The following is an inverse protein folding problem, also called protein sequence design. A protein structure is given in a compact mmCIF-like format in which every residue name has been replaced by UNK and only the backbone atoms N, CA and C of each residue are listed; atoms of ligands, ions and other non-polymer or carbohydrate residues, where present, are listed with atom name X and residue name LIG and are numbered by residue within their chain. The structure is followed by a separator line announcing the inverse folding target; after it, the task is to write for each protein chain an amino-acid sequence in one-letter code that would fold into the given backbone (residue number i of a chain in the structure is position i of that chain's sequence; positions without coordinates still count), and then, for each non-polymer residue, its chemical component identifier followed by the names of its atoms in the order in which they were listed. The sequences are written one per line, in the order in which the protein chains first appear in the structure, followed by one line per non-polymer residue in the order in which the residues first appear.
data_IF_613492099726
#
_entry.id   IF_613492099726
#
_cell.length_a   1.000
_cell.length_b   1.000
_cell.length_c   1.000
_cell.angle_alpha   90.00
_cell.angle_beta   90.00
_cell.angle_gamma   90.00
#
_symmetry.space_group_name_H-M   'P 1'
#
loop_
_entity.id
_entity.type
_entity.pdbx_description
1 polymer ?
#
# COMPACT_ATOMS: atom_id res chain seq x y z
N UNK A 1 13.48 0.67 -12.73
CA UNK A 1 12.49 -0.27 -12.12
C UNK A 1 11.99 -0.66 -12.58
N UNK A 2 11.97 -2.37 -11.60
CA UNK A 2 10.79 -3.45 -12.74
C UNK A 2 9.34 -3.51 -12.23
N UNK A 3 8.65 -2.85 -13.06
CA UNK A 3 6.77 -3.23 -12.82
C UNK A 3 7.07 -4.45 -11.92
N UNK A 4 5.84 -4.29 -10.81
CA UNK A 4 5.16 -5.60 -10.12
C UNK A 4 3.89 -5.28 -10.38
N UNK A 5 3.39 -4.19 -10.44
CA UNK A 5 1.42 -4.46 -10.42
C UNK A 5 1.98 -3.19 -11.08
N UNK A 6 1.60 -2.96 -12.22
CA UNK A 6 1.66 -1.69 -12.99
C UNK A 6 0.70 -0.83 -12.96
N UNK A 7 -0.70 -1.40 -12.41
CA UNK A 7 -1.48 -0.46 -11.76
C UNK A 7 -1.52 -0.26 -10.42
N UNK A 8 -0.96 -0.61 -9.64
CA UNK A 8 -0.96 -0.48 -8.07
C UNK A 8 0.84 0.05 -7.45
N UNK A 9 1.68 0.56 -8.56
CA UNK A 9 3.31 0.40 -8.28
C UNK A 9 3.14 1.83 -8.40
N UNK A 10 4.08 2.60 -7.28
CA UNK A 10 4.06 3.90 -7.02
C UNK A 10 5.38 3.95 -6.05
N UNK A 11 6.56 5.19 -6.98
CA UNK A 11 7.59 5.47 -5.94
C UNK A 11 7.51 5.94 -4.92
N UNK A 12 7.75 5.31 -3.42
CA UNK A 12 7.51 5.94 -2.46
C UNK A 12 8.58 6.51 -1.93
N UNK A 13 8.54 7.11 -0.49
CA UNK A 13 9.83 7.19 -0.17
C UNK A 13 9.66 7.21 1.69
N UNK A 14 10.93 7.22 2.01
CA UNK A 14 11.45 6.77 3.57
C UNK A 14 12.55 7.66 3.98
N UNK A 15 12.30 8.58 5.49
CA UNK A 15 13.02 9.43 5.96
C UNK A 15 12.68 9.15 7.40
N UNK A 16 13.65 10.27 8.04
CA UNK A 16 13.30 9.83 9.50
C UNK A 16 12.32 11.34 10.16
N UNK A 17 12.02 12.67 8.81
CA UNK A 17 11.64 12.85 9.43
C UNK A 17 10.85 13.76 8.35
N UNK A 18 8.62 13.95 8.60
CA UNK A 18 7.63 14.76 7.63
C UNK A 18 8.53 15.71 6.56
N UNK A 19 9.51 16.42 7.35
CA UNK A 19 10.02 17.93 6.52
C UNK A 19 10.78 17.00 5.58
N UNK A 20 11.64 15.93 5.64
CA UNK A 20 12.74 15.01 4.39
C UNK A 20 11.57 15.11 3.21
N UNK A 21 10.53 14.33 3.77
CA UNK A 21 9.64 13.34 2.75
C UNK A 21 8.91 14.75 2.22
N UNK A 22 8.66 16.04 2.80
CA UNK A 22 7.82 16.63 1.60
C UNK A 22 9.01 17.76 0.78
N UNK A 23 10.26 17.72 1.14
CA UNK A 23 11.19 18.20 0.48
C UNK A 23 11.98 17.34 -0.74
N UNK A 24 11.87 16.13 -0.50
CA UNK A 24 11.99 14.86 -1.73
C UNK A 24 11.29 14.72 -2.39
N UNK A 25 9.73 14.89 -1.97
CA UNK A 25 8.59 14.91 -3.19
C UNK A 25 8.63 16.13 -3.83
N UNK A 26 8.57 17.18 -3.15
CA UNK A 26 9.27 18.62 -3.95
C UNK A 26 9.85 18.24 -5.46
N UNK A 27 11.20 17.74 -5.18
CA UNK A 27 11.41 17.36 -6.06
C UNK A 27 11.46 15.83 -7.55
N UNK A 28 11.08 14.78 -6.42
CA UNK A 28 10.47 13.87 -7.44
C UNK A 28 9.02 13.70 -7.97
N UNK A 29 7.97 14.45 -7.35
CA UNK A 29 6.89 14.75 -8.20
C UNK A 29 6.60 15.39 -9.37
N UNK A 30 5.59 15.09 -10.24
CA UNK A 30 5.53 15.78 -11.80
C UNK A 30 4.90 15.10 -12.68
N UNK A 31 4.51 15.73 -13.48
CA UNK A 31 4.80 14.85 -15.04
C UNK A 31 5.58 14.31 -15.79
N UNK A 32 6.21 13.04 -15.89
CA UNK A 32 6.85 12.49 -16.88
C UNK A 32 6.30 12.18 -18.18
N UNK A 33 7.08 12.80 -19.41
CA UNK A 33 6.46 12.54 -20.58
C UNK A 33 6.94 11.16 -21.26
N UNK A 34 7.78 10.66 -20.87
CA UNK A 34 8.05 9.04 -20.71
C UNK A 34 7.18 7.85 -19.87
N UNK A 35 6.40 8.44 -18.91
CA UNK A 35 5.63 7.68 -18.48
C UNK A 35 3.61 8.27 -18.57
N UNK A 36 3.45 7.54 -19.66
CA UNK A 36 1.69 7.71 -19.74
C UNK A 36 0.90 7.20 -19.07
N UNK A 37 1.15 6.81 -17.50
CA UNK A 37 0.36 7.19 -16.23
C UNK A 37 0.46 8.00 -15.24
N UNK A 38 1.66 9.00 -15.49
CA UNK A 38 2.15 10.21 -15.06
C UNK A 38 0.53 11.28 -14.96
N UNK A 39 0.32 11.61 -13.86
CA UNK A 39 -0.89 12.87 -13.83
C UNK A 39 -0.24 14.20 -14.08
N UNK A 40 -1.15 14.75 -14.91
CA UNK A 40 -0.81 16.01 -15.52
C UNK A 40 -1.60 17.08 -14.75
N UNK A 41 -0.67 17.39 -13.20
CA UNK A 41 -1.13 17.95 -12.65
C UNK A 41 -0.39 18.98 -11.87
N UNK A 42 -0.75 20.16 -11.36
CA UNK A 42 0.59 20.78 -10.58
C UNK A 42 0.90 20.59 -9.29
N UNK A 43 2.11 19.81 -9.36
CA UNK A 43 2.33 19.51 -7.83
C UNK A 43 3.21 21.24 -7.04
N UNK A 44 2.73 21.19 -6.08
CA UNK A 44 3.20 22.69 -5.06
C UNK A 44 4.85 21.79 -4.90
N UNK A 45 5.56 23.47 -3.95
CA UNK A 45 6.35 22.51 -3.28
C UNK A 45 5.78 22.35 -1.88
N UNK A 46 6.38 21.01 -1.92
CA UNK A 46 6.16 20.89 -0.15
C UNK A 46 7.10 20.69 0.42
N UNK A 47 8.21 21.56 0.17
CA UNK A 47 9.07 22.00 1.10
C UNK A 47 9.20 22.84 2.21
N UNK A 48 7.93 23.40 2.07
CA UNK A 48 8.31 24.41 3.31
C UNK A 48 6.58 24.58 4.13
N UNK A 49 6.47 23.22 4.51
CA UNK A 49 5.20 22.40 5.07
C UNK A 49 4.61 23.52 6.14
N UNK A 50 3.30 23.76 6.19
CA UNK A 50 2.78 23.98 7.77
C UNK A 50 2.43 23.13 8.46
N UNK A 51 1.69 23.60 9.84
CA UNK A 51 1.32 22.44 10.60
C UNK A 51 0.13 22.53 10.52
N UNK A 52 -0.70 21.26 10.66
CA UNK A 52 -2.17 21.30 10.31
C UNK A 52 -2.74 21.74 11.29
N UNK A 53 -3.89 22.39 11.33
CA UNK A 53 -4.65 22.85 12.26
C UNK A 53 -5.46 22.12 12.88
N UNK A 54 -5.00 21.03 13.80
CA UNK A 54 -5.90 20.06 14.23
C UNK A 54 -6.96 20.09 14.77
N UNK A 55 -7.61 21.03 14.88
CA UNK A 55 -9.01 21.67 15.49
C UNK A 55 -10.16 21.75 14.40
N UNK A 56 -9.45 21.98 13.06
CA UNK A 56 -10.70 21.88 12.56
C UNK A 56 -10.87 20.42 11.49
N UNK A 57 -9.83 19.42 11.42
CA UNK A 57 -9.29 18.00 11.18
C UNK A 57 -11.09 17.34 11.25
N UNK A 58 -11.43 16.82 10.19
CA UNK A 58 -12.29 15.60 10.44
C UNK A 58 -11.50 14.65 9.71
N UNK A 59 -11.30 13.49 10.93
CA UNK A 59 -10.71 12.48 10.82
C UNK A 59 -11.76 10.90 10.80
N UNK A 60 -11.80 9.99 9.80
CA UNK A 60 -12.96 9.17 9.40
C UNK A 60 -11.82 7.72 9.79
N UNK A 61 -12.39 7.10 10.34
CA UNK A 61 -11.78 5.85 10.98
C UNK A 61 -12.74 4.55 10.56
N UNK A 62 -11.82 3.92 9.41
CA UNK A 62 -12.92 2.86 8.84
C UNK A 62 -13.26 1.24 10.04
N UNK A 63 -14.45 1.13 10.09
CA UNK A 63 -15.21 0.72 10.78
C UNK A 63 -14.62 -1.14 10.70
N UNK A 64 -14.20 -1.57 9.38
CA UNK A 64 -14.58 -2.75 8.96
C UNK A 64 -12.33 -3.36 9.35
N UNK A 65 -11.87 -1.79 9.76
CA UNK A 65 -10.63 -1.86 10.65
C UNK A 65 -10.47 -2.39 11.99
N UNK A 66 -11.64 -1.56 12.98
CA UNK A 66 -12.03 -1.23 14.01
C UNK A 66 -12.29 -2.75 14.61
N UNK A 67 -13.06 -3.33 13.93
CA UNK A 67 -13.97 -4.42 14.20
C UNK A 67 -13.24 -6.19 13.85
N UNK A 68 -11.45 -5.67 12.89
CA UNK A 68 -10.69 -6.74 12.89
C UNK A 68 -10.26 -7.72 13.84
N UNK A 69 -10.88 -9.61 13.73
CA UNK A 69 -10.32 -10.00 14.99
C UNK A 69 -8.69 -10.40 14.20
N UNK A 70 -7.83 -9.02 14.79
CA UNK A 70 -6.05 -9.79 14.74
C UNK A 70 -5.82 -9.13 15.02
N UNK A 71 -6.03 -7.76 14.95
CA UNK A 71 -5.12 -6.57 15.86
C UNK A 71 -4.64 -6.53 17.32
N UNK A 72 -3.79 -7.15 17.44
CA UNK A 72 -2.96 -7.15 18.36
C UNK A 72 -3.25 -5.93 19.57
N UNK A 73 -2.84 -6.37 20.98
CA UNK A 73 -3.68 -5.33 21.70
C UNK A 73 -2.90 -3.88 21.78
N UNK A 74 -1.18 -4.02 22.16
CA UNK A 74 -0.79 -3.47 21.88
C UNK A 74 -0.26 -2.53 20.92
N UNK A 75 -0.81 -2.84 19.65
CA UNK A 75 -0.95 -1.82 18.20
C UNK A 75 -2.69 -1.10 18.42
N UNK A 76 -3.56 -1.61 18.97
CA UNK A 76 -5.01 -1.24 19.01
C UNK A 76 -4.61 0.04 20.33
N UNK A 77 -3.93 -0.56 21.56
CA UNK A 77 -3.39 0.63 22.69
C UNK A 77 -3.11 1.99 21.78
N UNK A 78 -1.97 2.10 21.30
CA UNK A 78 -1.10 2.83 20.35
C UNK A 78 -1.96 3.85 19.93
N UNK A 79 -2.98 3.13 18.50
CA UNK A 79 -3.71 3.41 17.84
C UNK A 79 -4.62 4.43 18.46
N UNK A 80 -5.39 3.57 19.39
CA UNK A 80 -6.39 4.96 20.42
C UNK A 80 -5.53 5.71 21.10
N UNK A 81 -4.43 5.68 21.42
CA UNK A 81 -3.70 6.90 22.24
C UNK A 81 -3.41 8.04 21.17
N UNK A 82 -2.98 7.54 19.70
CA UNK A 82 -3.14 8.87 18.57
C UNK A 82 -4.65 9.42 18.53
N UNK A 83 -5.51 8.34 18.38
CA UNK A 83 -7.35 8.75 18.32
C UNK A 83 -7.54 10.10 19.22
N UNK A 84 -7.15 9.34 20.32
CA UNK A 84 -6.79 10.67 21.65
C UNK A 84 -6.19 11.71 21.17
N UNK A 85 -4.96 11.94 21.14
CA UNK A 85 -4.68 12.53 20.86
C UNK A 85 -5.30 14.10 20.00
N UNK A 86 -5.92 13.49 18.60
CA UNK A 86 -6.29 14.47 17.97
C UNK A 86 -7.67 14.81 18.50
N UNK A 87 -8.22 13.89 19.31
CA UNK A 87 -9.51 14.48 19.90
C UNK A 87 -9.40 15.75 21.05
N UNK A 88 -8.70 15.23 21.91
CA UNK A 88 -7.83 16.40 22.65
C UNK A 88 -7.95 17.43 22.13
N UNK A 89 -7.19 17.89 21.37
CA UNK A 89 -6.94 19.04 20.24
C UNK A 89 -7.93 19.39 19.51
N UNK A 90 -9.01 19.03 19.39
CA UNK A 90 -10.34 19.51 18.98
C UNK A 90 -10.84 18.56 17.45
N UNK A 91 -9.92 17.78 17.13
CA UNK A 91 -10.20 17.01 16.28
C UNK A 91 -11.63 16.34 15.86
N UNK A 92 -12.39 16.35 14.84
CA UNK A 92 -13.80 15.63 14.79
C UNK A 92 -13.07 14.14 14.26
N UNK A 93 -13.39 13.44 15.01
CA UNK A 93 -13.23 11.46 14.81
C UNK A 93 -14.29 10.95 14.41
N UNK A 94 -14.37 10.69 13.63
CA UNK A 94 -15.82 9.36 13.31
C UNK A 94 -15.71 7.90 12.88
N UNK A 95 -16.56 7.32 13.05
CA UNK A 95 -16.16 5.80 12.82
C UNK A 95 -17.21 5.77 11.21
N UNK A 96 -16.80 5.40 9.90
CA UNK A 96 -17.12 5.02 8.67
C UNK A 96 -17.31 3.98 8.55
N UNK A 97 -18.31 3.53 7.48
CA UNK A 97 -18.37 2.23 7.28
C UNK A 97 -18.19 2.08 5.70
N UNK A 98 -16.94 1.14 5.37
CA UNK A 98 -16.28 1.31 3.80
C UNK A 98 -17.02 -0.38 3.92
N UNK A 99 -17.86 -1.18 3.13
CA UNK A 99 -18.17 -2.71 3.44
C UNK A 99 -16.89 -3.26 2.52
N UNK A 100 -16.57 -2.78 1.75
CA UNK A 100 -16.00 -3.25 0.47
C UNK A 100 -14.54 -3.52 0.81
N UNK A 101 -13.98 -3.26 1.80
CA UNK A 101 -12.47 -2.89 2.35
C UNK A 101 -12.60 -4.76 2.80
N UNK A 102 -13.33 -5.16 3.27
CA UNK A 102 -13.19 -6.64 3.65
C UNK A 102 -12.89 -7.51 1.98
N UNK A 103 -13.39 -6.87 0.88
CA UNK A 103 -12.96 -7.92 0.42
C UNK A 103 -10.96 -7.13 -0.67
N UNK A 104 -10.59 -6.32 0.40
CA UNK A 104 -9.14 -5.21 -0.14
C UNK A 104 -8.02 -6.32 -0.62
N UNK A 105 -7.72 -7.42 0.63
CA UNK A 105 -6.60 -8.11 0.01
C UNK A 105 -6.61 -9.10 -0.72
N UNK A 106 -7.84 -9.93 -0.73
CA UNK A 106 -8.06 -10.63 -2.19
C UNK A 106 -8.33 -10.35 -3.32
N UNK A 107 -8.54 -8.88 -3.61
CA UNK A 107 -8.68 -8.36 -4.76
C UNK A 107 -7.32 -7.68 -5.13
N UNK A 108 -6.98 -6.87 -4.39
CA UNK A 108 -5.17 -6.48 -4.25
C UNK A 108 -4.42 -8.13 -4.85
N UNK A 109 -4.14 -8.71 -4.29
CA UNK A 109 -3.57 -10.19 -4.87
C UNK A 109 -3.78 -10.59 -6.00
N UNK A 110 -5.17 -10.92 -6.28
CA UNK A 110 -5.72 -11.19 -7.87
C UNK A 110 -4.50 -10.42 -8.44
N UNK A 111 -5.26 -9.27 -8.73
CA UNK A 111 -4.32 -8.28 -9.63
C UNK A 111 -3.02 -7.72 -9.60
N UNK A 112 -2.05 -7.79 -8.41
CA UNK A 112 -0.97 -7.60 -8.28
C UNK A 112 -0.41 -8.93 -9.01
N UNK A 113 -0.80 -10.26 -8.85
CA UNK A 113 -0.43 -11.44 -9.33
C UNK A 113 -0.56 -11.82 -10.61
N UNK A 114 -1.90 -11.40 -11.17
CA UNK A 114 -2.16 -11.15 -12.64
C UNK A 114 -1.17 -10.42 -13.34
N UNK A 115 -0.82 -8.85 -13.29
CA UNK A 115 0.31 -7.87 -13.53
C UNK A 115 1.20 -8.32 -13.29
N UNK A 116 2.00 -8.81 -12.43
CA UNK A 116 3.31 -9.44 -12.00
C UNK A 116 3.72 -10.47 -13.03
N UNK A 117 2.56 -11.95 -13.56
CA UNK A 117 2.84 -12.69 -14.03
C UNK A 117 2.92 -12.30 -15.51
N UNK A 118 2.61 -11.10 -16.35
CA UNK A 118 2.64 -10.38 -17.15
C UNK A 118 4.15 -10.08 -17.49
N UNK A 119 4.32 -9.03 -16.60
CA UNK A 119 5.41 -7.92 -16.09
C UNK A 119 6.76 -8.85 -16.32
N UNK A 120 6.59 -9.62 -15.64
CA UNK A 120 8.03 -10.78 -15.45
C UNK A 120 8.15 -11.84 -16.59
N UNK A 121 7.23 -11.92 -17.55
CA UNK A 121 7.45 -12.36 -18.80
C UNK A 121 8.84 -12.43 -19.69
N UNK A 122 9.32 -10.91 -19.88
CA UNK A 122 10.36 -10.25 -20.48
C UNK A 122 11.69 -10.82 -19.57
N UNK A 123 11.44 -11.37 -18.38
CA UNK A 123 13.00 -12.08 -18.10
C UNK A 123 12.99 -13.75 -18.56
N UNK A 124 13.81 -13.43 -19.79
CA UNK A 124 14.32 -14.55 -20.37
C UNK A 124 15.34 -15.19 -20.77
N UNK A 125 16.11 -14.28 -20.09
CA UNK A 125 17.75 -14.27 -20.29
C UNK A 125 18.76 -14.29 -21.87
N UNK A 126 17.48 -13.58 -22.69
CA UNK A 126 17.97 -13.38 -24.05
C UNK A 126 18.80 -11.92 -24.60
N UNK A 127 18.10 -10.85 -23.56
CA UNK A 127 18.27 -9.20 -24.02
C UNK A 127 19.38 -9.05 -22.66
N UNK A 128 19.03 -9.65 -21.60
CA UNK A 128 20.02 -9.11 -20.36
C UNK A 128 19.38 -10.51 -19.20
N UNK A 129 20.33 -9.83 -18.14
CA UNK A 129 20.05 -10.77 -17.19
C UNK A 129 20.67 -12.32 -17.05
N UNK A 130 20.81 -13.21 -16.19
CA UNK A 130 21.12 -14.30 -16.04
C UNK A 130 20.31 -15.36 -17.27
N UNK A 131 21.13 -15.76 -17.92
CA UNK A 131 20.68 -16.96 -19.18
C UNK A 131 21.52 -18.44 -18.95
N UNK A 132 20.38 -19.46 -18.70
CA UNK A 132 20.78 -20.69 -18.72
C UNK A 132 20.37 -21.61 -19.84
N UNK A 133 21.93 -21.57 -20.90
CA UNK A 133 21.40 -22.10 -22.07
C UNK A 133 21.70 -23.55 -21.84
N UNK A 134 20.66 -24.82 -22.03
CA UNK A 134 21.51 -26.33 -22.00
C UNK A 134 21.49 -26.76 -23.75
N UNK A 135 21.70 -25.54 -24.43
CA UNK A 135 21.91 -25.73 -25.91
C UNK A 135 20.67 -27.24 -26.77
N UNK A 136 19.87 -27.44 -25.61
CA UNK A 136 18.44 -28.14 -26.37
C UNK A 136 17.27 -27.56 -27.16
N UNK A 137 17.30 -26.39 -27.06
CA UNK A 137 16.39 -26.09 -27.82
C UNK A 137 15.81 -24.38 -26.80
N UNK A 138 14.93 -23.45 -28.02
CA UNK A 138 14.73 -21.89 -27.29
C UNK A 138 13.86 -22.14 -25.58
N UNK A 139 12.66 -23.70 -25.79
CA UNK A 139 11.73 -23.87 -24.71
C UNK A 139 12.47 -24.06 -23.49
N UNK A 140 13.63 -24.93 -23.61
CA UNK A 140 14.30 -25.31 -22.56
C UNK A 140 15.54 -24.21 -21.75
N UNK A 141 15.82 -23.25 -22.77
CA UNK A 141 16.34 -22.06 -22.50
C UNK A 141 15.57 -21.08 -21.52
N UNK A 142 14.64 -20.98 -21.78
CA UNK A 142 13.50 -20.39 -21.21
C UNK A 142 13.20 -21.05 -19.63
N UNK A 143 12.96 -22.12 -20.01
CA UNK A 143 12.32 -22.96 -18.69
C UNK A 143 13.32 -22.69 -17.39
N UNK A 144 14.73 -23.38 -18.41
CA UNK A 144 15.77 -23.33 -17.40
C UNK A 144 16.54 -22.25 -16.81
N UNK A 145 16.62 -21.13 -17.34
CA UNK A 145 16.78 -19.42 -16.79
C UNK A 145 15.92 -19.24 -16.17
N UNK A 146 14.20 -19.10 -16.08
CA UNK A 146 13.66 -18.61 -15.29
C UNK A 146 12.98 -19.63 -13.90
N UNK A 147 13.84 -21.08 -14.10
CA UNK A 147 13.22 -21.78 -13.22
C UNK A 147 14.49 -21.28 -11.82
N UNK A 148 15.76 -21.06 -12.38
CA UNK A 148 16.55 -21.04 -11.75
C UNK A 148 16.67 -19.09 -11.60
N UNK A 149 16.52 -18.69 -12.21
CA UNK A 149 16.59 -17.23 -11.57
C UNK A 149 15.78 -16.70 -11.12
N UNK A 150 14.74 -17.57 -10.52
CA UNK A 150 13.59 -16.97 -9.73
C UNK A 150 13.33 -18.09 -8.53
N UNK A 151 13.45 -17.15 -7.35
CA UNK A 151 12.87 -17.71 -6.34
C UNK A 151 11.68 -18.28 -6.32
N UNK A 152 11.13 -18.99 -4.92
CA UNK A 152 10.38 -19.66 -4.84
C UNK A 152 8.29 -18.93 -4.76
N UNK A 153 9.20 -17.72 -4.64
CA UNK A 153 7.87 -17.17 -4.23
C UNK A 153 7.63 -15.97 -5.11
N UNK A 154 8.20 -15.30 -6.14
CA UNK A 154 8.20 -15.14 -7.35
C UNK A 154 7.49 -16.07 -8.41
N UNK A 155 8.07 -17.36 -8.82
CA UNK A 155 7.36 -18.52 -9.11
C UNK A 155 6.10 -18.69 -8.86
N UNK A 156 5.68 -18.89 -7.55
CA UNK A 156 4.34 -19.23 -7.11
C UNK A 156 3.49 -18.00 -7.19
N UNK A 157 3.75 -16.68 -7.10
CA UNK A 157 3.06 -15.78 -8.09
C UNK A 157 2.83 -15.32 -9.50
N UNK A 158 3.73 -16.02 -9.85
CA UNK A 158 4.23 -16.09 -11.55
C UNK A 158 2.17 -17.43 -12.08
N UNK A 159 2.93 -18.40 -11.27
CA UNK A 159 1.76 -19.70 -11.43
C UNK A 159 0.50 -19.14 -11.27
N UNK A 160 0.40 -18.60 -9.78
CA UNK A 160 -1.23 -18.10 -9.49
C UNK A 160 -1.55 -16.92 -10.70
N UNK A 161 -0.51 -15.95 -11.00
CA UNK A 161 -1.03 -14.74 -12.39
C UNK A 161 -1.46 -15.64 -13.33
N UNK A 162 -0.80 -16.51 -14.17
CA UNK A 162 -0.70 -16.97 -15.06
C UNK A 162 -2.26 -18.01 -14.97
N UNK A 163 -2.62 -18.65 -14.19
CA UNK A 163 -3.64 -19.17 -13.72
C UNK A 163 -5.13 -18.03 -13.28
N UNK A 164 -4.79 -17.09 -12.76
CA UNK A 164 -6.01 -16.09 -12.96
C UNK A 164 -6.05 -15.57 -14.15
N UNK A 165 -5.40 -15.49 -15.00
CA UNK A 165 -5.71 -15.05 -16.22
C UNK A 165 -5.96 -15.81 -17.33
N UNK A 166 -5.84 -17.32 -17.40
CA UNK A 166 -6.39 -18.29 -18.18
C UNK A 166 -7.73 -17.65 -18.76
N UNK A 167 -8.12 -18.35 -19.95
CA UNK A 167 -9.48 -18.16 -20.55
C UNK A 167 -10.74 -19.28 -19.56
N UNK A 168 -10.59 -19.57 -18.91
CA UNK A 168 -11.57 -20.19 -17.92
C UNK A 168 -11.99 -19.26 -16.77
N UNK A 169 -11.20 -18.67 -16.27
CA UNK A 169 -10.69 -17.84 -15.13
C UNK A 169 -10.81 -16.31 -14.58
N UNK A 170 -10.60 -15.99 -16.07
CA UNK A 170 -10.31 -14.57 -15.79
C UNK A 170 -11.43 -13.76 -15.83
N UNK A 171 -12.67 -13.72 -16.53
CA UNK A 171 -13.85 -13.40 -16.04
C UNK A 171 -14.39 -13.31 -14.97
N UNK A 172 -14.42 -14.04 -13.83
CA UNK A 172 -14.66 -14.66 -12.93
C UNK A 172 -13.65 -14.10 -12.00
N UNK A 173 -12.69 -14.12 -12.22
CA UNK A 173 -11.57 -13.80 -10.98
C UNK A 173 -10.53 -12.27 -11.06
N UNK A 174 -10.51 -11.88 -12.46
CA UNK A 174 -9.64 -10.44 -12.76
C UNK A 174 -10.55 -9.74 -12.85
N UNK A 175 -11.38 -9.67 -13.65
CA UNK A 175 -12.71 -8.28 -14.31
C UNK A 175 -14.02 -8.61 -12.93
N UNK A 176 -13.80 -9.22 -12.01
CA UNK A 176 -14.53 -9.23 -10.51
C UNK A 176 -13.69 -8.49 -9.78
N UNK A 177 -12.12 -8.68 -9.73
CA UNK A 177 -11.35 -7.85 -8.87
C UNK A 177 -10.84 -6.20 -8.95
N UNK A 178 -10.70 -6.59 -10.91
CA UNK A 178 -11.40 -4.90 -11.01
C UNK A 178 -12.42 -3.94 -10.73
N UNK A 179 -13.85 -4.91 -10.48
CA UNK A 179 -14.77 -4.19 -10.16
C UNK A 179 -15.21 -3.85 -8.62
N UNK A 180 -14.17 -4.86 -7.61
CA UNK A 180 -14.11 -4.22 -6.44
C UNK A 180 -13.53 -3.28 -6.10
N UNK A 181 -12.10 -3.09 -7.08
CA UNK A 181 -11.31 -2.14 -7.09
C UNK A 181 -12.14 -0.95 -7.44
N UNK A 182 -12.72 -0.98 -8.74
CA UNK A 182 -13.61 0.79 -8.76
C UNK A 182 -14.55 0.96 -7.82
N UNK A 183 -15.45 -0.03 -7.00
CA UNK A 183 -15.98 -0.11 -5.61
C UNK A 183 -15.24 0.70 -4.04
N UNK A 184 -14.12 0.00 -4.27
CA UNK A 184 -13.28 0.45 -2.98
C UNK A 184 -13.02 2.23 -3.67
N UNK A 185 -12.45 2.45 -4.45
CA UNK A 185 -12.10 4.25 -5.21
C UNK A 185 -13.66 4.64 -5.06
N UNK A 186 -14.27 4.15 -5.29
CA UNK A 186 -15.98 4.85 -5.16
C UNK A 186 -16.16 5.56 -3.66
N UNK A 187 -16.74 3.98 -2.91
CA UNK A 187 -16.47 3.70 -1.47
C UNK A 187 -15.48 5.18 -0.68
N UNK A 188 -14.63 4.74 -0.99
CA UNK A 188 -13.43 5.91 -0.49
C UNK A 188 -13.10 7.74 -0.84
N UNK A 189 -13.54 7.22 -2.07
CA UNK A 189 -13.40 8.87 -2.46
C UNK A 189 -15.02 9.61 -1.68
N UNK A 190 -15.78 8.74 -1.85
CA UNK A 190 -16.87 9.40 -0.76
C UNK A 190 -17.01 9.78 0.72
N UNK A 191 -15.90 8.96 1.26
CA UNK A 191 -15.35 9.57 2.45
C UNK A 191 -15.02 10.60 2.53
N UNK A 192 -13.92 10.83 1.86
CA UNK A 192 -13.12 12.47 1.44
C UNK A 192 -14.47 13.40 1.00
N UNK A 193 -15.08 13.18 0.52
CA UNK A 193 -16.47 14.36 0.58
C UNK A 193 -16.90 15.31 1.77
N UNK A 194 -16.52 14.29 2.68
CA UNK A 194 -16.99 14.83 4.08
C UNK A 194 -15.82 14.71 5.24
N UNK A 195 -14.72 14.33 5.05
CA UNK A 195 -13.44 14.54 5.77
C UNK A 195 -12.25 14.31 5.12
N UNK A 196 -11.39 15.02 5.84
CA UNK A 196 -10.23 15.64 5.51
C UNK A 196 -8.92 14.30 5.01
N UNK A 197 -9.19 13.21 6.27
CA UNK A 197 -7.71 11.87 6.14
C UNK A 197 -9.24 10.88 6.99
N UNK A 198 -8.40 9.62 6.57
CA UNK A 198 -8.35 8.32 7.07
C UNK A 198 -7.45 8.23 7.69
N UNK A 199 -7.71 7.38 8.94
CA UNK A 199 -6.88 7.13 9.88
C UNK A 199 -7.09 5.55 10.80
N UNK A 200 -5.92 4.78 10.22
CA UNK A 200 -5.59 3.27 10.80
C UNK A 200 -4.22 2.99 11.31
N UNK A 201 -4.68 2.21 11.90
CA UNK A 201 -3.10 1.31 12.30
C UNK A 201 -2.09 0.86 10.75
N UNK A 202 -0.89 1.05 10.46
CA UNK A 202 -0.04 0.61 9.40
C UNK A 202 0.04 -1.35 9.37
N UNK A 203 -0.17 -1.63 10.91
CA UNK A 203 0.05 -3.07 10.40
C UNK A 203 -0.69 -3.75 11.82
N UNK A 204 -1.23 -4.59 11.51
CA UNK A 204 -2.18 -5.43 12.66
C UNK A 204 -1.50 -5.92 14.00
N UNK A 205 -0.16 -6.15 13.67
CA UNK A 205 0.59 -6.56 14.63
C UNK A 205 2.53 -5.65 14.61
N UNK A 206 2.92 -5.67 15.38
CA UNK A 206 4.57 -5.74 15.78
C UNK A 206 5.08 -6.61 14.84
N UNK A 207 6.69 -5.67 14.57
CA UNK A 207 7.74 -6.50 13.90
C UNK A 207 7.72 -7.80 14.11
N UNK A 208 7.36 -9.23 13.66
CA UNK A 208 7.43 -10.41 13.70
C UNK A 208 9.32 -10.62 13.46
N UNK A 209 9.59 -11.99 14.36
CA UNK A 209 10.62 -12.55 13.65
C UNK A 209 11.34 -13.08 12.94
N UNK A 210 12.17 -13.03 12.02
CA UNK A 210 12.87 -13.74 11.08
C UNK A 210 12.77 -15.06 10.99
N UNK A 211 12.04 -15.66 10.25
CA UNK A 211 11.31 -17.17 9.99
C UNK A 211 10.38 -17.67 10.17
N UNK A 212 9.82 -16.69 11.22
CA UNK A 212 8.39 -16.99 11.91
C UNK A 212 7.24 -17.10 10.81
N UNK A 213 7.24 -16.36 9.80
CA UNK A 213 5.88 -16.55 8.68
C UNK A 213 6.00 -17.11 7.25
N UNK A 214 7.11 -17.55 7.15
CA UNK A 214 7.84 -18.08 5.94
C UNK A 214 7.58 -19.63 5.33
N UNK A 215 6.73 -20.33 5.84
CA UNK A 215 5.78 -21.31 5.50
C UNK A 215 4.46 -20.80 5.68
N UNK A 216 3.96 -19.87 6.04
CA UNK A 216 2.56 -20.01 5.93
C UNK A 216 2.32 -18.62 5.00
N UNK A 217 2.70 -18.64 3.71
CA UNK A 217 2.24 -17.18 2.93
C UNK A 217 0.59 -16.56 2.69
N UNK A 218 -0.23 -17.06 3.58
CA UNK A 218 -1.64 -16.33 4.36
C UNK A 218 -1.43 -15.54 5.04
N UNK A 219 -1.03 -15.76 6.40
CA UNK A 219 -0.75 -15.32 7.34
C UNK A 219 0.64 -13.86 7.54
N UNK A 220 1.48 -14.02 6.25
CA UNK A 220 2.25 -13.11 5.40
C UNK A 220 1.29 -11.78 4.73
N UNK A 221 0.20 -12.27 4.26
CA UNK A 221 -0.61 -11.80 3.16
C UNK A 221 -1.32 -10.84 4.15
N UNK A 222 -2.15 -11.17 5.22
CA UNK A 222 -2.43 -10.40 6.42
C UNK A 222 -2.34 -9.39 6.80
N UNK A 223 -0.62 -9.07 6.98
CA UNK A 223 -0.06 -8.07 7.28
C UNK A 223 -0.14 -7.00 6.71
N UNK A 224 -0.68 -6.84 5.11
CA UNK A 224 -0.99 -6.11 4.38
C UNK A 224 -2.56 -5.28 4.50
N UNK A 225 -3.67 -5.70 5.28
CA UNK A 225 -4.64 -5.85 5.86
C UNK A 225 -5.11 -4.21 5.72
N UNK A 226 -3.69 -3.43 6.24
CA UNK A 226 -4.09 -2.03 6.59
C UNK A 226 -3.91 -1.26 5.20
N UNK A 227 -2.99 -1.93 4.21
CA UNK A 227 -2.07 -0.84 3.69
C UNK A 227 -2.72 -1.67 2.39
N UNK A 228 -3.15 -2.38 1.44
CA UNK A 228 -3.47 -2.89 0.39
C UNK A 228 -5.00 -2.03 -0.10
N UNK A 229 -6.09 -1.70 0.52
CA UNK A 229 -6.46 -0.71 0.17
C UNK A 229 -6.61 0.55 -0.43
N UNK A 230 -5.14 0.86 -0.07
CA UNK A 230 -4.46 2.63 -0.42
C UNK A 230 -4.13 2.45 -1.75
N UNK A 231 -3.14 1.20 -2.29
CA UNK A 231 -3.41 1.36 -3.65
C UNK A 231 -4.39 0.88 -4.56
N UNK A 232 -5.61 -0.27 -3.99
CA UNK A 232 -6.67 -0.44 -4.80
C UNK A 232 -7.53 1.02 -5.23
N UNK A 233 -7.15 2.06 -4.13
CA UNK A 233 -8.67 3.34 -4.06
C UNK A 233 -7.49 4.34 -4.89
N UNK A 234 -6.04 4.46 -4.95
CA UNK A 234 -5.26 5.01 -5.36
C UNK A 234 -5.25 6.32 -4.75
N UNK A 235 -5.24 6.20 -3.37
CA UNK A 235 -5.26 7.33 -2.72
C UNK A 235 -3.71 7.82 -1.97
N UNK A 236 -2.65 8.82 -1.79
CA UNK A 236 -1.65 8.83 -1.07
C UNK A 236 -2.10 8.89 0.78
N UNK A 237 -1.11 7.88 1.13
CA UNK A 237 -0.73 7.33 2.24
C UNK A 237 0.73 7.65 3.22
N UNK A 238 0.63 8.16 4.13
CA UNK A 238 1.88 8.00 4.91
C UNK A 238 1.64 7.66 6.25
N UNK A 239 2.61 6.70 6.66
CA UNK A 239 3.02 6.15 7.67
C UNK A 239 4.08 6.58 8.56
N UNK A 240 3.62 6.84 10.09
CA UNK A 240 4.57 7.78 10.80
C UNK A 240 4.53 6.90 12.23
N UNK A 241 5.81 6.80 12.90
CA UNK A 241 5.59 6.24 14.13
C UNK A 241 4.62 7.04 15.18
N UNK A 242 4.07 6.00 16.07
CA UNK A 242 3.05 6.47 16.57
C UNK A 242 3.23 5.93 18.49
N UNK A 243 4.38 4.67 18.95
CA UNK A 243 4.62 4.36 20.26
C UNK A 243 5.26 3.36 19.73
N UNK A 244 5.76 2.24 20.79
CA UNK A 244 6.28 1.36 21.17
C UNK A 244 5.61 0.33 21.63
N UNK A 245 5.72 -1.26 21.44
CA UNK A 245 5.51 -2.14 22.54
C UNK A 245 6.43 -2.50 24.12
N UNK A 246 5.58 -2.92 24.76
CA UNK A 246 6.68 -3.07 25.50
C UNK A 246 7.88 -3.79 25.40
N UNK A 247 7.91 -4.44 24.50
CA UNK A 247 9.22 -5.30 24.31
C UNK A 247 10.02 -3.74 23.33
N UNK A 248 9.94 -3.12 23.25
CA UNK A 248 10.51 -1.78 22.53
C UNK A 248 10.68 -1.74 21.02
N UNK A 249 9.19 -2.75 20.23
CA UNK A 249 9.23 -2.46 18.93
C UNK A 249 8.63 -1.32 18.79
N UNK A 250 8.88 -0.97 17.37
CA UNK A 250 8.25 0.48 16.80
C UNK A 250 6.42 0.28 16.20
N UNK A 251 6.05 0.93 17.03
CA UNK A 251 4.56 1.06 16.29
C UNK A 251 4.12 2.34 15.01
N UNK A 252 3.33 1.80 14.45
CA UNK A 252 2.60 3.18 13.16
C UNK A 252 1.63 3.24 13.11
N UNK A 253 1.32 4.36 12.32
CA UNK A 253 -0.02 4.89 12.01
C UNK A 253 -0.05 5.02 10.95
N UNK A 254 -1.39 5.04 10.26
CA UNK A 254 -1.26 5.48 8.50
C UNK A 254 -2.20 6.33 8.38
N UNK A 255 -1.95 7.64 7.93
CA UNK A 255 -2.73 9.20 7.66
C UNK A 255 -2.90 8.65 6.12
N UNK A 256 -3.68 8.35 5.36
CA UNK A 256 -4.62 8.62 3.93
C UNK A 256 -5.27 9.52 3.77
N UNK A 257 -5.03 10.37 2.36
CA UNK A 257 -5.59 11.74 2.18
C UNK A 257 -5.65 11.13 0.42
N UNK A 258 -7.09 12.16 0.28
CA UNK A 258 -7.59 12.37 -0.98
C UNK A 258 -6.57 12.19 -2.45
N UNK A 259 -7.12 11.31 -3.08
CA UNK A 259 -6.13 12.02 -4.48
C UNK A 259 -5.56 13.23 -4.66
N UNK A 260 -4.28 13.36 -4.66
CA UNK A 260 -3.93 14.70 -4.30
C UNK A 260 -3.59 15.77 -3.07
N UNK A 261 -3.82 14.88 -1.45
CA UNK A 261 -4.05 14.86 -0.78
C UNK A 261 -2.81 15.20 -0.16
N UNK A 262 -1.75 15.10 -0.73
CA UNK A 262 0.06 15.06 -0.43
C UNK A 262 0.55 15.61 0.89
N UNK A 263 -0.03 17.13 0.20
CA UNK A 263 -0.05 18.28 1.52
C UNK A 263 -0.40 17.86 2.84
N UNK A 264 -1.98 17.43 2.52
CA UNK A 264 -2.76 17.13 3.80
C UNK A 264 -2.23 16.15 5.21
N UNK A 265 -1.52 15.52 4.31
CA UNK A 265 -1.37 14.16 5.47
C UNK A 265 -0.04 14.58 5.54
N UNK A 266 1.12 15.28 4.73
CA UNK A 266 1.96 15.86 5.47
C UNK A 266 2.09 16.75 6.80
N UNK A 267 0.99 17.83 6.45
CA UNK A 267 1.08 18.77 7.41
C UNK A 267 0.11 17.95 8.73
N UNK A 268 -0.43 16.98 8.45
CA UNK A 268 -1.41 16.66 9.83
C UNK A 268 0.15 15.34 10.30
N UNK A 269 1.14 15.26 9.57
CA UNK A 269 2.06 13.96 10.30
C UNK A 269 2.89 15.39 10.81
N UNK A 270 3.39 15.91 10.11
CA UNK A 270 3.87 17.22 11.21
C UNK A 270 3.80 17.46 12.45
N UNK A 271 2.74 17.94 12.57
CA UNK A 271 1.86 18.05 14.14
C UNK A 271 1.94 17.25 15.02
N UNK A 272 1.60 15.96 14.25
CA UNK A 272 1.80 14.54 14.86
C UNK A 272 3.27 14.54 15.51
N UNK A 273 4.09 14.43 14.78
CA UNK A 273 5.14 14.30 14.84
C UNK A 273 6.16 14.73 15.49
N UNK A 274 5.70 16.34 15.77
CA UNK A 274 6.55 17.75 17.06
C UNK A 274 6.01 17.10 18.46
N UNK A 275 4.81 15.99 18.04
CA UNK A 275 4.71 15.48 19.81
C UNK A 275 4.99 14.18 20.22
N UNK A 276 5.96 13.49 19.89
CA UNK A 276 6.34 12.78 19.74
C UNK A 276 7.56 12.19 20.44
#
# INVERSE_FOLDING_TARGET
MVAFGSSLDQVGLLARSVDDIGLMLSVMAGRDPLDNTSTNRDFPSLAALSDADVSQLKIALPKEFMDEKGLDPEVAHVFDQTCRWFRDRGAAIETVSIPVLEAAVSSYYVIALSEAASNLSRFDGIRYGLRKDPGTGLEDLYVATRSDGFGAEVKRRIVIGNYVLSTHFSGDTYKKAMSVRARIQRDVAAVFETHDILLCPTNPAPAFRLGSRVDDPIAMYLTDLYTTFVNLARIPSLSIPAGKTAAGLPVGVQICGPMGGEQTILEVARAREKSL
#
